data_IF_517379898443
#
_entry.id   IF_517379898443
#
_cell.length_a   1.000
_cell.length_b   1.000
_cell.length_c   1.000
_cell.angle_alpha   90.00
_cell.angle_beta   90.00
_cell.angle_gamma   90.00
#
_symmetry.space_group_name_H-M   'P 1'
#
loop_
_entity.id
_entity.type
_entity.pdbx_description
1 polymer ?
#
# COMPACT_ATOMS: atom_id res chain seq x y z
N UNK A 1 -12.31 8.85 9.73
CA UNK A 1 -11.71 7.68 8.76
C UNK A 1 -12.29 9.10 7.44
N UNK A 2 -10.54 9.77 7.24
CA UNK A 2 -10.65 10.45 6.01
C UNK A 2 -10.84 10.39 5.31
N UNK A 3 -11.89 10.73 4.58
CA UNK A 3 -11.83 10.48 2.92
C UNK A 3 -10.74 10.55 2.14
N UNK A 4 -10.19 9.72 1.50
CA UNK A 4 -8.70 9.99 0.69
C UNK A 4 -9.44 10.89 -0.72
N UNK A 5 -9.03 11.96 0.02
CA UNK A 5 -9.43 13.18 -0.86
C UNK A 5 -8.97 12.90 -2.72
N UNK A 6 -9.44 12.42 -3.53
CA UNK A 6 -9.60 11.77 -4.86
C UNK A 6 -8.39 12.22 -5.65
N UNK A 7 -8.09 13.93 -5.58
CA UNK A 7 -7.14 14.37 -6.37
C UNK A 7 -5.34 14.23 -6.54
N UNK A 8 -4.92 13.76 -4.84
CA UNK A 8 -3.71 13.91 -4.42
C UNK A 8 -3.57 12.29 -5.73
N UNK A 9 -4.67 11.77 -5.13
CA UNK A 9 -3.81 10.31 -5.93
C UNK A 9 -3.92 10.25 -7.47
N UNK A 10 -4.90 11.04 -8.10
CA UNK A 10 -4.86 10.80 -9.45
C UNK A 10 -3.32 11.70 -10.24
N UNK A 11 -2.96 12.60 -9.59
CA UNK A 11 -1.52 13.09 -9.63
C UNK A 11 -0.44 12.58 -9.61
N UNK A 12 -0.24 11.79 -8.51
CA UNK A 12 0.60 10.19 -8.25
C UNK A 12 0.17 9.04 -9.56
N UNK A 13 -0.81 8.69 -9.86
CA UNK A 13 -1.30 8.13 -10.98
C UNK A 13 -0.55 8.12 -12.36
N UNK A 14 -1.21 9.38 -12.66
CA UNK A 14 -0.74 10.14 -13.65
C UNK A 14 0.88 10.33 -13.96
N UNK A 15 1.65 10.85 -12.56
CA UNK A 15 3.24 10.80 -13.05
C UNK A 15 3.97 9.07 -12.69
N UNK A 16 3.73 8.31 -12.44
CA UNK A 16 3.40 6.92 -12.26
C UNK A 16 3.26 6.49 -13.80
N UNK A 17 1.95 6.48 -14.54
CA UNK A 17 1.96 5.87 -15.84
C UNK A 17 2.93 6.96 -16.82
N UNK A 18 3.03 8.27 -16.90
CA UNK A 18 3.93 9.00 -17.58
C UNK A 18 5.34 8.28 -17.55
N UNK A 19 5.79 8.02 -16.44
CA UNK A 19 7.42 7.37 -16.62
C UNK A 19 7.33 6.13 -16.71
N UNK A 20 6.16 5.08 -16.60
CA UNK A 20 6.26 4.00 -17.35
C UNK A 20 6.12 3.76 -19.02
N UNK A 21 4.86 4.61 -19.52
CA UNK A 21 5.11 4.92 -20.86
C UNK A 21 6.38 4.81 -21.31
N UNK A 22 7.24 5.99 -20.65
CA UNK A 22 8.27 6.81 -21.26
C UNK A 22 9.28 5.28 -21.42
N UNK A 23 9.24 4.69 -20.58
CA UNK A 23 10.02 3.13 -20.59
C UNK A 23 9.29 2.04 -21.23
N UNK A 24 7.89 2.11 -22.27
CA UNK A 24 7.49 1.42 -23.12
C UNK A 24 6.76 0.24 -22.26
N UNK A 25 6.66 0.52 -21.46
CA UNK A 25 5.91 0.01 -20.26
C UNK A 25 3.86 0.20 -20.13
N UNK A 26 3.08 -1.02 -20.65
CA UNK A 26 2.08 -0.11 -20.91
C UNK A 26 1.66 -1.12 -19.72
N UNK A 27 1.07 -0.62 -18.71
CA UNK A 27 -0.23 -1.06 -17.40
C UNK A 27 -1.41 -1.15 -17.84
N UNK A 28 -1.46 -2.64 -17.79
CA UNK A 28 -3.03 -2.96 -18.24
C UNK A 28 -3.79 -3.05 -17.32
N UNK A 29 -3.20 -3.42 -15.98
CA UNK A 29 -4.13 -4.19 -15.20
C UNK A 29 -3.75 -3.74 -13.57
N UNK A 30 -4.50 -3.29 -12.70
CA UNK A 30 -4.16 -2.55 -11.98
C UNK A 30 -5.06 -3.59 -10.22
N UNK A 31 -4.33 -3.99 -9.35
CA UNK A 31 -4.62 -4.73 -8.76
C UNK A 31 -5.05 -3.89 -7.69
N UNK A 32 -5.71 -3.44 -6.83
CA UNK A 32 -6.05 -2.77 -5.45
C UNK A 32 -7.07 -2.91 -4.58
N UNK A 33 -6.79 -2.11 -3.32
CA UNK A 33 -7.90 -2.77 -2.43
C UNK A 33 -9.06 -2.27 -2.87
N UNK A 34 -10.12 -2.84 -1.80
CA UNK A 34 -11.91 -2.43 -2.52
C UNK A 34 -12.27 -0.95 -1.60
N UNK A 35 -10.95 -0.12 -0.98
CA UNK A 35 -11.13 0.75 -0.47
C UNK A 35 -10.69 2.14 -1.64
N UNK A 36 -10.02 1.70 -2.74
CA UNK A 36 -9.65 2.59 -4.20
C UNK A 36 -10.87 2.12 -5.35
N UNK A 37 -12.18 1.13 -4.71
CA UNK A 37 -13.22 1.78 -5.81
C UNK A 37 -13.72 3.14 -5.69
N UNK A 38 -14.06 3.70 -5.28
CA UNK A 38 -14.67 5.27 -5.30
C UNK A 38 -13.84 5.57 -6.49
N UNK A 39 -12.13 5.91 -6.23
CA UNK A 39 -11.09 5.88 -7.88
C UNK A 39 -11.37 5.90 -8.95
N UNK A 40 -12.42 4.44 -9.03
CA UNK A 40 -12.81 3.75 -10.44
C UNK A 40 -13.94 4.71 -10.78
N UNK A 41 -14.69 5.15 -9.95
CA UNK A 41 -16.22 6.09 -11.05
C UNK A 41 -16.15 7.09 -11.24
N UNK A 42 -14.92 7.86 -10.74
CA UNK A 42 -14.45 9.02 -11.30
C UNK A 42 -13.31 8.90 -12.47
N UNK A 43 -13.53 7.75 -13.06
CA UNK A 43 -11.82 7.85 -14.43
C UNK A 43 -12.75 7.50 -15.38
N UNK A 44 -13.35 7.96 -16.28
CA UNK A 44 -13.42 8.44 -17.66
C UNK A 44 -12.19 7.75 -18.23
N UNK A 45 -10.56 8.59 -17.66
CA UNK A 45 -9.28 8.50 -17.91
C UNK A 45 -8.83 6.46 -18.14
N UNK A 46 -9.35 6.03 -17.22
CA UNK A 46 -8.66 4.56 -17.24
C UNK A 46 -9.57 3.65 -18.56
N UNK A 47 -10.77 4.39 -18.73
CA UNK A 47 -11.14 3.37 -20.21
C UNK A 47 -10.25 3.85 -21.62
N UNK A 48 -10.13 5.24 -21.30
CA UNK A 48 -9.20 5.72 -22.99
C UNK A 48 -8.00 5.32 -22.10
N UNK A 49 -6.91 4.76 -21.30
CA UNK A 49 -5.99 4.44 -21.48
C UNK A 49 -6.69 2.32 -21.59
N UNK A 50 -7.12 2.15 -21.43
CA UNK A 50 -7.29 0.30 -21.50
C UNK A 50 -7.18 -0.50 -20.10
N UNK A 51 -6.78 0.58 -19.31
CA UNK A 51 -6.16 -0.07 -17.72
C UNK A 51 -7.86 -0.91 -16.87
N UNK A 52 -7.92 -2.25 -17.22
CA UNK A 52 -8.27 -2.50 -15.96
C UNK A 52 -7.65 -2.36 -14.69
N UNK A 53 -8.79 -1.30 -13.61
CA UNK A 53 -8.93 -2.32 -12.33
C UNK A 53 -9.74 -3.16 -11.68
N UNK A 54 -8.95 -4.41 -10.79
CA UNK A 54 -9.43 -5.43 -10.60
C UNK A 54 -9.17 -5.20 -8.87
N UNK A 55 -10.40 -4.77 -8.31
CA UNK A 55 -10.48 -4.50 -6.76
C UNK A 55 -10.26 -5.55 -6.35
N UNK A 56 -9.19 -6.26 -5.51
CA UNK A 56 -8.96 -7.53 -5.62
C UNK A 56 -9.74 -7.86 -4.12
N UNK A 57 -10.22 -9.53 -4.49
CA UNK A 57 -11.41 -9.71 -3.44
C UNK A 57 -10.65 -9.92 -1.98
N UNK A 58 -11.39 -9.64 -0.60
CA UNK A 58 -10.56 -9.53 0.51
C UNK A 58 -9.81 -10.66 0.95
N UNK A 59 -9.96 -12.11 0.04
CA UNK A 59 -9.43 -13.26 0.04
C UNK A 59 -8.30 -13.32 -0.83
N UNK A 60 -7.85 -12.76 -1.86
CA UNK A 60 -6.86 -12.68 -2.53
C UNK A 60 -5.07 -11.98 -2.39
N UNK A 61 -5.93 -11.17 -1.24
CA UNK A 61 -4.64 -10.22 -0.08
C UNK A 61 -4.20 -11.42 0.98
N UNK A 62 -3.11 -11.54 0.12
CA UNK A 62 -2.20 -12.73 0.64
C UNK A 62 -2.00 -12.70 2.44
N UNK A 63 -2.88 -13.49 3.40
CA UNK A 63 -3.08 -13.58 4.63
C UNK A 63 -2.09 -14.23 5.33
N UNK A 64 -1.23 -14.30 4.83
CA UNK A 64 0.14 -15.05 4.75
C UNK A 64 1.23 -13.88 5.43
N UNK A 65 0.95 -12.99 4.64
CA UNK A 65 2.10 -11.58 5.02
C UNK A 65 1.25 -10.79 5.95
N UNK A 66 -0.03 -10.45 6.21
CA UNK A 66 -0.43 -10.17 7.12
C UNK A 66 -0.72 -10.53 8.62
N UNK A 67 -0.86 -12.29 9.01
CA UNK A 67 -0.68 -12.79 9.86
C UNK A 67 0.65 -12.50 10.29
N UNK A 68 1.40 -12.98 9.43
CA UNK A 68 3.09 -12.51 9.84
C UNK A 68 3.50 -11.07 10.10
N UNK A 69 3.17 -10.20 9.36
CA UNK A 69 2.86 -8.88 10.68
C UNK A 69 2.15 -8.95 11.53
N UNK A 70 1.64 -9.47 11.88
CA UNK A 70 0.46 -9.22 13.25
C UNK A 70 1.43 -9.93 14.02
N UNK A 71 1.68 -11.21 14.08
CA UNK A 71 2.56 -12.15 14.75
C UNK A 71 4.47 -10.80 15.07
N UNK A 72 4.87 -10.57 13.89
CA UNK A 72 5.96 -9.82 14.49
C UNK A 72 5.83 -8.77 15.35
N UNK A 73 4.55 -8.47 14.62
CA UNK A 73 4.19 -6.80 15.54
C UNK A 73 3.74 -7.21 17.22
N UNK A 74 3.19 -8.45 17.18
CA UNK A 74 2.72 -8.88 18.57
C UNK A 74 4.32 -9.04 19.54
N UNK A 75 4.94 -10.10 18.56
CA UNK A 75 6.22 -10.48 18.97
C UNK A 75 7.42 -9.04 19.76
N UNK A 76 7.18 -7.92 18.96
CA UNK A 76 7.98 -6.63 19.36
C UNK A 76 7.39 -6.46 20.38
N UNK A 77 5.73 -5.96 20.56
CA UNK A 77 4.88 -5.81 21.53
C UNK A 77 5.49 -6.52 23.05
N UNK A 78 5.39 -7.68 22.72
CA UNK A 78 5.74 -7.92 24.36
C UNK A 78 6.94 -8.02 24.38
N UNK A 79 7.92 -8.06 23.64
CA UNK A 79 9.30 -8.00 24.32
C UNK A 79 9.58 -6.42 24.70
N UNK A 80 8.79 -5.51 24.24
CA UNK A 80 9.15 -4.23 24.67
C UNK A 80 8.50 -3.97 26.16
N UNK A 81 7.24 -4.62 26.39
CA UNK A 81 6.42 -4.51 27.64
C UNK A 81 7.05 -5.49 28.67
N UNK A 82 8.30 -6.13 28.39
CA UNK A 82 8.99 -7.10 29.60
C UNK A 82 9.84 -5.80 29.97
N UNK A 83 10.67 -4.90 29.00
CA UNK A 83 11.53 -3.80 29.34
C UNK A 83 11.10 -2.73 30.09
N UNK A 84 12.34 -2.16 31.09
CA UNK A 84 11.50 -0.72 31.31
C UNK A 84 11.40 0.47 30.67
N UNK A 85 11.19 0.16 29.25
CA UNK A 85 11.36 1.05 28.23
C UNK A 85 10.22 1.57 28.08
N UNK A 86 9.54 2.23 27.83
CA UNK A 86 8.34 3.04 26.97
C UNK A 86 7.88 2.70 25.59
N UNK A 87 9.47 2.90 24.49
CA UNK A 87 9.19 2.97 23.70
C UNK A 87 10.46 2.42 23.30
N UNK A 88 10.98 1.76 22.30
CA UNK A 88 12.27 1.04 21.90
C UNK A 88 13.41 1.96 21.59
N UNK A 89 14.45 1.94 22.17
CA UNK A 89 15.73 2.81 22.21
C UNK A 89 16.14 3.07 20.94
N UNK A 90 16.66 4.01 20.79
CA UNK A 90 16.83 4.78 19.02
C UNK A 90 18.13 3.95 18.75
N UNK A 91 19.09 3.65 19.85
CA UNK A 91 20.58 2.53 19.44
C UNK A 91 20.15 1.07 19.39
N UNK A 92 19.20 0.64 19.66
CA UNK A 92 18.67 -0.69 19.23
C UNK A 92 17.91 -0.75 17.80
N UNK A 93 17.67 0.47 17.50
CA UNK A 93 17.20 0.34 15.79
C UNK A 93 18.85 0.74 14.62
N UNK A 94 19.31 1.63 15.02
CA UNK A 94 20.73 1.79 14.99
C UNK A 94 21.51 0.71 14.56
N UNK A 95 21.38 0.02 15.81
CA UNK A 95 22.64 -1.69 15.48
C UNK A 95 21.77 -2.55 14.42
N UNK A 96 20.66 -2.51 14.49
CA UNK A 96 19.88 -3.53 13.40
C UNK A 96 19.76 -3.12 12.09
N UNK A 97 20.10 -1.72 11.84
CA UNK A 97 19.78 -1.13 10.52
C UNK A 97 21.34 -1.08 9.66
N UNK A 98 22.06 -1.94 10.19
CA UNK A 98 23.45 -1.90 9.70
C UNK A 98 23.31 -3.42 8.97
#
# INVERSE_FOLDING_TARGET
MQNLKTEPVFEALDKIFRHYNKADFHVKTIKCDRAFIPLTDDMSMLDDMGVTIDPTASGDHKHTAERNNRTLKERVRVALARLPYNVVPTVITECLGR
#
